data_IF_695882760001
#
_entry.id   IF_695882760001
#
_cell.length_a   1.000
_cell.length_b   1.000
_cell.length_c   1.000
_cell.angle_alpha   90.00
_cell.angle_beta   90.00
_cell.angle_gamma   90.00
#
_symmetry.space_group_name_H-M   'P 1'
#
loop_
_entity.id
_entity.type
_entity.pdbx_description
1 polymer ?
#
# COMPACT_ATOMS: atom_id res chain seq x y z
N UNK A 1 -26.59 3.78 -11.62
CA UNK A 1 -26.10 4.99 -11.43
C UNK A 1 -24.93 5.07 -10.22
N UNK A 2 -25.47 5.36 -8.74
CA UNK A 2 -24.58 5.36 -7.44
C UNK A 2 -23.55 4.38 -7.23
N UNK A 3 -24.50 3.36 -7.35
CA UNK A 3 -23.47 2.17 -6.93
C UNK A 3 -22.38 1.81 -7.82
N UNK A 4 -22.10 2.05 -9.08
CA UNK A 4 -21.03 2.21 -10.22
C UNK A 4 -20.05 3.63 -9.51
N UNK A 5 -20.32 5.02 -9.28
CA UNK A 5 -19.81 5.67 -8.91
C UNK A 5 -19.06 5.97 -7.69
N UNK A 6 -19.48 4.82 -7.03
CA UNK A 6 -18.96 4.56 -5.82
C UNK A 6 -17.95 3.42 -5.57
N UNK A 7 -18.16 2.10 -6.54
CA UNK A 7 -17.25 1.17 -6.97
C UNK A 7 -16.02 1.91 -7.51
N UNK A 8 -16.26 3.15 -8.58
CA UNK A 8 -15.26 3.56 -9.11
C UNK A 8 -14.35 4.95 -8.20
N UNK A 9 -14.97 4.97 -7.04
CA UNK A 9 -13.83 5.80 -6.34
C UNK A 9 -13.22 4.71 -5.06
N UNK A 10 -13.61 3.73 -5.00
CA UNK A 10 -13.19 2.64 -4.13
C UNK A 10 -12.00 1.86 -4.75
N UNK A 11 -12.58 1.51 -6.44
CA UNK A 11 -11.20 0.99 -6.77
C UNK A 11 -9.87 1.89 -6.92
N UNK A 12 -9.84 3.69 -7.10
CA UNK A 12 -9.34 4.61 -7.04
C UNK A 12 -8.30 4.27 -5.39
N UNK A 13 -8.93 4.01 -4.74
CA UNK A 13 -8.61 3.97 -3.14
C UNK A 13 -7.68 3.12 -3.18
N UNK A 14 -8.04 1.52 -4.00
CA UNK A 14 -7.45 0.48 -3.82
C UNK A 14 -6.23 0.97 -4.25
N UNK A 15 -6.32 1.25 -5.71
CA UNK A 15 -5.05 2.04 -6.80
C UNK A 15 -3.93 2.52 -5.79
N UNK A 16 -4.71 3.49 -4.79
CA UNK A 16 -3.64 4.19 -4.18
C UNK A 16 -2.76 3.19 -3.05
N UNK A 17 -3.67 2.39 -2.22
CA UNK A 17 -3.01 1.43 -1.09
C UNK A 17 -2.14 0.47 -1.75
N UNK A 18 -2.10 -0.45 -3.08
CA UNK A 18 -1.51 -0.82 -3.68
C UNK A 18 -0.09 0.00 -3.96
N UNK A 19 -0.31 0.84 -4.35
CA UNK A 19 1.35 1.91 -4.70
C UNK A 19 1.46 2.11 -3.32
N UNK A 20 0.83 2.47 -2.17
CA UNK A 20 1.83 2.57 -0.89
C UNK A 20 2.17 1.53 -0.27
N UNK A 21 1.62 -0.06 -0.50
CA UNK A 21 2.14 -1.03 -0.43
C UNK A 21 3.46 -1.85 -1.32
N UNK A 22 3.45 -0.77 -2.07
CA UNK A 22 4.59 -1.26 -3.24
C UNK A 22 6.20 -0.44 -2.67
N UNK A 23 5.42 0.93 -2.10
CA UNK A 23 6.12 1.80 -1.91
C UNK A 23 6.92 1.33 -0.30
N UNK A 24 6.37 0.96 0.16
CA UNK A 24 6.50 0.25 1.60
C UNK A 24 7.96 -0.78 1.42
N UNK A 25 7.44 -1.96 0.64
CA UNK A 25 8.21 -2.90 0.11
C UNK A 25 9.65 -2.27 -0.53
N UNK A 26 9.30 -1.43 -1.57
CA UNK A 26 10.75 -0.17 -1.62
C UNK A 26 11.53 -0.12 -0.81
N UNK A 27 10.73 0.63 0.30
CA UNK A 27 12.06 1.33 1.35
C UNK A 27 12.23 -0.27 2.04
N UNK A 28 11.72 -1.26 2.11
CA UNK A 28 12.65 -2.43 3.06
C UNK A 28 13.50 -2.94 2.07
N UNK A 29 13.42 -3.07 1.25
CA UNK A 29 14.12 -4.02 -0.28
C UNK A 29 15.72 -2.93 -0.09
N UNK A 30 15.23 -1.90 -0.28
CA UNK A 30 16.37 -0.82 -0.77
C UNK A 30 16.60 -0.78 -2.28
N UNK A 31 16.94 0.47 -3.22
CA UNK A 31 17.67 0.51 -4.13
C UNK A 31 18.00 -1.02 -4.60
N UNK A 32 17.57 -0.88 -6.22
CA UNK A 32 17.99 -2.32 -7.11
C UNK A 32 19.67 -2.10 -7.19
N UNK A 33 20.02 -3.39 -8.02
CA UNK A 33 21.27 -3.07 -8.01
C UNK A 33 21.46 -2.27 -9.65
N UNK A 34 22.66 -1.75 -10.11
CA UNK A 34 21.91 -1.31 -11.33
C UNK A 34 23.44 -1.29 -12.20
N UNK A 35 24.18 -1.97 -11.46
CA UNK A 35 25.70 -1.96 -12.15
C UNK A 35 26.41 -2.56 -13.05
N UNK A 36 25.78 -3.91 -13.50
CA UNK A 36 26.51 -5.18 -14.36
C UNK A 36 24.98 -5.52 -15.36
N UNK A 37 26.15 -5.68 -16.45
CA UNK A 37 25.23 -5.94 -17.57
C UNK A 37 25.27 -7.89 -17.96
N UNK A 38 25.18 -8.37 -16.35
CA UNK A 38 25.28 -9.75 -16.14
C UNK A 38 24.33 -10.73 -16.39
N UNK A 39 23.72 -11.56 -16.49
CA UNK A 39 23.08 -12.74 -16.34
C UNK A 39 22.65 -12.84 -14.80
N UNK A 40 23.42 -12.49 -14.03
CA UNK A 40 23.41 -12.88 -12.60
C UNK A 40 22.49 -11.48 -12.29
N UNK A 41 22.69 -10.09 -12.97
CA UNK A 41 22.59 -9.14 -12.40
C UNK A 41 21.17 -9.04 -12.71
N UNK A 42 20.67 -9.50 -13.92
CA UNK A 42 18.97 -10.16 -14.63
C UNK A 42 18.26 -10.41 -13.49
N UNK A 43 18.97 -11.33 -12.73
CA UNK A 43 18.47 -12.29 -12.16
C UNK A 43 17.57 -11.92 -10.99
N UNK A 44 19.11 -11.23 -10.41
CA UNK A 44 18.77 -11.05 -9.41
C UNK A 44 17.79 -9.33 -9.08
N UNK A 45 17.33 -8.65 -10.23
CA UNK A 45 16.36 -7.97 -10.21
C UNK A 45 15.29 -8.63 -10.47
N UNK A 46 15.01 -9.49 -11.39
CA UNK A 46 14.10 -10.27 -11.44
C UNK A 46 13.45 -11.04 -10.48
N UNK A 47 14.36 -11.17 -9.23
CA UNK A 47 13.91 -11.59 -7.64
C UNK A 47 13.40 -10.30 -7.15
N UNK A 48 14.72 -9.03 -7.07
CA UNK A 48 14.23 -7.76 -6.61
C UNK A 48 12.05 -7.94 -7.00
N UNK A 49 11.98 -7.37 -8.51
CA UNK A 49 10.75 -7.46 -8.79
C UNK A 49 9.71 -8.35 -8.24
N UNK A 50 10.00 -9.66 -8.00
CA UNK A 50 9.22 -10.41 -7.88
C UNK A 50 8.87 -10.38 -6.51
N UNK A 51 9.82 -10.37 -5.56
CA UNK A 51 9.48 -9.62 -4.04
C UNK A 51 8.89 -8.53 -3.68
N UNK A 52 8.86 -7.56 -4.43
CA UNK A 52 8.53 -6.29 -4.14
C UNK A 52 6.73 -6.71 -4.98
N UNK A 53 6.15 -7.10 -5.87
CA UNK A 53 5.10 -7.58 -5.88
C UNK A 53 4.56 -8.57 -5.53
N UNK A 54 5.34 -9.74 -4.95
CA UNK A 54 4.49 -10.54 -3.73
C UNK A 54 4.44 -10.09 -2.42
N UNK A 55 5.16 -9.28 -1.99
CA UNK A 55 4.97 -8.90 -0.54
C UNK A 55 4.37 -7.22 -0.58
N UNK A 56 4.08 -6.93 -1.56
CA UNK A 56 3.65 -5.62 -1.42
C UNK A 56 2.36 -5.45 -2.30
N UNK A 57 1.68 -6.15 -3.09
CA UNK A 57 0.60 -6.10 -3.55
C UNK A 57 -0.58 -6.98 -2.57
N UNK A 58 0.03 -8.13 -1.60
CA UNK A 58 -1.06 -8.43 -0.69
C UNK A 58 -1.11 -7.74 0.73
N UNK A 59 0.23 -6.86 0.77
CA UNK A 59 0.44 -5.63 2.16
C UNK A 59 -0.49 -4.75 1.19
N UNK A 60 -0.63 -3.94 0.64
CA UNK A 60 -1.37 -3.18 0.00
C UNK A 60 -2.65 -3.19 -0.61
N UNK A 61 -3.46 -4.56 -0.83
CA UNK A 61 -4.56 -5.11 -0.70
C UNK A 61 -5.27 -5.27 0.97
N UNK A 62 -4.51 -5.47 1.52
CA UNK A 62 -4.92 -5.60 3.08
C UNK A 62 -5.06 -3.86 3.47
N UNK A 63 -4.29 -3.33 3.52
CA UNK A 63 -4.31 -1.71 3.90
C UNK A 63 -5.56 -1.20 3.10
N UNK A 64 -5.88 -1.41 1.53
CA UNK A 64 -6.91 -1.01 1.07
C UNK A 64 -8.56 -1.50 1.78
N UNK A 65 -8.44 -2.84 1.87
CA UNK A 65 -9.98 -3.51 2.56
C UNK A 65 -9.64 -2.91 4.08
N UNK A 66 -8.98 -2.70 5.00
CA UNK A 66 -9.55 -2.00 6.02
C UNK A 66 -9.57 -0.65 5.93
N UNK A 67 -9.01 0.36 5.25
CA UNK A 67 -9.21 1.36 4.57
C UNK A 67 -10.63 1.65 4.43
N UNK A 68 -10.71 1.12 3.65
CA UNK A 68 -12.46 0.95 2.67
C UNK A 68 -13.58 0.53 3.68
N UNK A 69 -13.30 -0.39 4.69
CA UNK A 69 -14.22 -0.79 5.63
C UNK A 69 -14.50 0.32 6.73
N UNK A 70 -13.06 1.00 7.28
CA UNK A 70 -13.12 2.42 7.82
C UNK A 70 -13.87 3.27 7.54
N UNK A 71 -13.85 3.72 5.84
CA UNK A 71 -14.45 4.90 5.69
C UNK A 71 -15.93 4.38 5.05
N UNK A 72 -16.64 3.38 5.00
CA UNK A 72 -17.52 3.10 4.93
C UNK A 72 -18.76 3.50 6.11
N UNK A 73 -17.86 2.69 7.59
CA UNK A 73 -18.29 3.11 8.92
C UNK A 73 -18.34 3.94 9.28
N UNK A 74 -17.13 4.90 9.15
CA UNK A 74 -16.75 5.89 9.88
C UNK A 74 -16.53 7.29 9.23
N UNK A 75 -15.87 7.25 7.90
CA UNK A 75 -15.46 8.52 7.58
C UNK A 75 -16.85 9.09 6.60
N UNK A 76 -17.48 7.75 5.77
CA UNK A 76 -18.53 8.35 4.62
C UNK A 76 -19.96 9.04 5.64
N UNK A 77 -19.70 8.81 6.90
CA UNK A 77 -20.67 9.52 7.19
C UNK A 77 -20.32 10.79 7.69
N UNK A 78 -19.29 11.41 8.06
CA UNK A 78 -18.51 12.42 8.47
C UNK A 78 -18.44 13.32 7.40
N UNK A 79 -17.45 12.59 6.62
CA UNK A 79 -17.18 13.78 5.35
C UNK A 79 -17.76 13.79 4.36
N UNK A 80 -18.22 14.92 3.76
CA UNK A 80 -18.83 15.47 2.55
C UNK A 80 -17.89 15.09 1.65
N UNK A 81 -18.30 14.94 0.29
CA UNK A 81 -17.75 14.66 -1.07
C UNK A 81 -17.12 15.95 -1.56
N UNK A 82 -16.32 16.57 -0.92
CA UNK A 82 -15.52 17.79 -1.64
C UNK A 82 -14.10 17.56 -1.32
N UNK A 83 -13.12 18.43 -1.64
CA UNK A 83 -11.46 17.86 -1.73
C UNK A 83 -11.01 18.33 -0.05
N UNK A 84 -12.07 19.08 0.89
CA UNK A 84 -11.31 18.77 2.09
C UNK A 84 -11.43 17.45 2.99
N UNK A 85 -13.01 16.74 2.30
CA UNK A 85 -12.92 15.75 2.92
C UNK A 85 -11.95 14.44 1.95
N UNK A 86 -11.47 14.69 0.44
CA UNK A 86 -10.62 14.06 -0.04
C UNK A 86 -9.65 13.96 0.60
N UNK A 87 -8.67 14.94 1.04
CA UNK A 87 -7.43 14.98 1.65
C UNK A 87 -7.75 14.45 2.87
N UNK A 88 -8.68 14.51 3.71
CA UNK A 88 -8.91 13.89 5.29
C UNK A 88 -8.59 12.46 4.89
N UNK A 89 -9.49 11.98 3.79
CA UNK A 89 -9.50 10.56 3.91
C UNK A 89 -7.91 10.04 3.12
N UNK A 90 -7.33 10.95 2.30
CA UNK A 90 -5.92 10.65 2.05
C UNK A 90 -5.06 10.24 3.18
N UNK A 91 -5.22 11.82 4.24
CA UNK A 91 -4.79 11.91 5.12
C UNK A 91 -4.66 10.02 6.48
N UNK A 92 -5.80 10.09 6.52
CA UNK A 92 -6.39 8.88 7.31
C UNK A 92 -5.39 7.16 6.52
N UNK A 93 -5.32 6.85 5.29
CA UNK A 93 -5.13 6.06 4.34
C UNK A 93 -3.47 6.04 4.44
N UNK A 94 -2.65 7.52 4.93
CA UNK A 94 -1.17 7.64 4.95
C UNK A 94 -1.26 7.16 6.43
N UNK A 95 -1.99 7.55 7.30
CA UNK A 95 -1.74 6.75 9.10
C UNK A 95 -1.74 5.44 9.11
N UNK A 96 -2.86 5.03 7.95
CA UNK A 96 -3.05 3.62 8.29
C UNK A 96 -1.78 3.06 7.78
N UNK A 97 -0.89 3.17 6.50
CA UNK A 97 0.04 2.66 5.89
C UNK A 97 1.50 3.04 6.92
N UNK A 98 1.88 4.11 7.76
CA UNK A 98 2.76 4.05 8.50
C UNK A 98 2.35 3.23 9.51
N UNK A 99 1.35 3.03 9.87
CA UNK A 99 1.23 2.40 11.27
C UNK A 99 1.27 1.17 10.96
N UNK A 100 0.66 0.27 10.09
CA UNK A 100 0.87 -1.01 9.62
C UNK A 100 2.35 -1.20 8.68
N UNK A 101 2.75 -0.53 8.12
CA UNK A 101 4.70 -0.85 7.82
C UNK A 101 5.37 -0.70 9.04
N UNK A 102 4.63 0.04 9.85
CA UNK A 102 5.54 0.23 11.61
C UNK A 102 5.37 -1.08 12.25
N UNK A 103 4.17 -1.60 12.17
CA UNK A 103 4.50 -3.41 13.00
C UNK A 103 4.88 -4.23 11.94
N UNK A 104 4.64 -4.19 10.95
CA UNK A 104 5.60 -4.74 9.90
C UNK A 104 6.96 -4.93 10.51
N UNK A 105 7.10 -3.86 10.06
CA UNK A 105 8.58 -3.66 10.47
C UNK A 105 9.22 -3.87 11.38
N UNK A 106 8.54 -3.90 13.10
CA UNK A 106 8.45 -4.19 14.10
C UNK A 106 8.79 -5.99 14.01
N UNK A 107 7.71 -6.89 13.59
CA UNK A 107 7.36 -8.35 13.80
C UNK A 107 8.49 -8.79 12.92
N UNK A 108 9.10 -8.32 12.02
CA UNK A 108 10.47 -8.50 11.31
C UNK A 108 11.91 -8.02 11.93
N UNK A 109 11.85 -6.98 12.77
CA UNK A 109 13.23 -6.90 12.91
C UNK A 109 13.38 -7.07 14.77
N UNK A 110 12.11 -7.09 15.47
CA UNK A 110 12.76 -7.40 16.48
C UNK A 110 12.07 -8.74 17.11
N UNK A 111 10.92 -9.45 16.39
CA UNK A 111 10.46 -10.82 16.62
C UNK A 111 10.97 -12.07 15.76
N UNK A 112 11.62 -11.55 14.93
CA UNK A 112 12.18 -12.58 13.80
C UNK A 112 11.19 -13.59 13.93
N UNK A 113 9.49 -13.06 13.72
CA UNK A 113 8.63 -14.27 13.05
C UNK A 113 8.15 -14.33 11.50
N UNK A 114 8.95 -13.42 10.56
CA UNK A 114 9.13 -12.79 9.46
C UNK A 114 10.32 -13.48 8.52
#
# INVERSE_FOLDING_TARGET
MQLLKQFGIYLGWTGIALLLGLCHVYVALGPRITTSNSFFTWLLNLLYNHALLYVGLPFGLLLAIIFILFDVFFLKKKLKHNLKGFVVRFLVLLTFSVVFGGIHYFLEKVIDVI
#
